data_IF_663833815465
#
_entry.id   IF_663833815465
#
_cell.length_a   1.000
_cell.length_b   1.000
_cell.length_c   1.000
_cell.angle_alpha   90.00
_cell.angle_beta   90.00
_cell.angle_gamma   90.00
#
_symmetry.space_group_name_H-M   'P 1'
#
loop_
_entity.id
_entity.type
_entity.pdbx_description
1 polymer ?
#
# COMPACT_ATOMS: atom_id res chain seq x y z
N UNK A 1 -28.19 -8.73 0.46
CA UNK A 1 -27.58 -9.35 1.85
C UNK A 1 -25.96 -9.23 1.40
N UNK A 2 -25.23 -8.16 2.35
CA UNK A 2 -23.55 -7.95 1.90
C UNK A 2 -22.92 -9.38 2.17
N UNK A 3 -23.28 -10.45 1.68
CA UNK A 3 -21.76 -11.73 2.03
C UNK A 3 -21.23 -11.17 1.22
N UNK A 4 -19.80 -11.08 1.92
CA UNK A 4 -18.30 -11.61 1.34
C UNK A 4 -18.66 -12.57 0.75
N UNK A 5 -17.96 -12.81 -0.46
CA UNK A 5 -17.82 -13.87 -1.21
C UNK A 5 -16.87 -14.78 -0.67
N UNK A 6 -16.99 -15.99 -0.67
CA UNK A 6 -16.78 -17.52 -0.07
C UNK A 6 -14.64 -16.63 -0.54
N UNK A 7 -14.73 -17.01 -1.67
CA UNK A 7 -13.10 -16.74 -2.48
C UNK A 7 -12.18 -15.47 -1.82
N UNK A 8 -12.94 -14.48 -1.77
CA UNK A 8 -11.99 -13.30 -1.06
C UNK A 8 -11.72 -12.83 0.52
N UNK A 9 -12.65 -13.87 1.42
CA UNK A 9 -11.79 -14.57 2.64
C UNK A 9 -10.86 -14.24 2.88
N UNK A 10 -10.20 -15.36 1.67
CA UNK A 10 -8.86 -15.70 2.15
C UNK A 10 -8.09 -14.65 2.36
N UNK A 11 -8.19 -13.58 1.56
CA UNK A 11 -7.52 -11.95 1.41
C UNK A 11 -7.30 -11.17 2.54
N UNK A 12 -9.05 -11.05 2.97
CA UNK A 12 -8.64 -10.48 4.57
C UNK A 12 -8.24 -11.09 5.82
N UNK A 13 -8.51 -12.40 5.88
CA UNK A 13 -7.47 -13.57 6.46
C UNK A 13 -6.48 -13.31 6.39
N UNK A 14 -5.68 -13.06 5.61
CA UNK A 14 -4.21 -13.35 4.93
C UNK A 14 -3.77 -11.74 5.57
N UNK A 15 -4.30 -10.76 5.69
CA UNK A 15 -4.07 -9.42 5.99
C UNK A 15 -4.22 -9.26 7.40
N UNK A 16 -5.63 -9.53 8.09
CA UNK A 16 -5.47 -10.01 9.53
C UNK A 16 -4.75 -11.03 10.74
N UNK A 17 -3.84 -11.88 9.91
CA UNK A 17 -2.55 -11.99 10.44
C UNK A 17 -1.50 -11.36 10.24
N UNK A 18 -1.27 -11.03 9.31
CA UNK A 18 -0.07 -10.05 9.11
C UNK A 18 0.02 -8.74 9.75
N UNK A 19 -1.00 -8.29 10.14
CA UNK A 19 -1.41 -7.65 11.22
C UNK A 19 -0.79 -7.39 12.30
N UNK A 20 -0.95 -8.42 13.23
CA UNK A 20 -0.14 -8.86 14.33
C UNK A 20 1.66 -9.47 14.25
N UNK A 21 1.46 -9.98 13.33
CA UNK A 21 2.90 -10.40 12.92
C UNK A 21 3.81 -9.17 12.67
N UNK A 22 3.00 -7.99 11.70
CA UNK A 22 3.88 -6.97 11.35
C UNK A 22 4.27 -5.92 12.62
N UNK A 23 3.22 -6.11 13.53
CA UNK A 23 3.18 -5.26 14.75
C UNK A 23 4.56 -5.88 15.43
N UNK A 24 4.56 -7.13 16.01
CA UNK A 24 5.26 -7.96 16.30
C UNK A 24 6.63 -7.67 15.94
N UNK A 25 6.94 -8.30 14.85
CA UNK A 25 8.15 -8.50 13.95
C UNK A 25 8.79 -6.95 14.03
N UNK A 26 7.78 -5.96 12.96
CA UNK A 26 8.95 -5.06 12.80
C UNK A 26 9.29 -3.79 14.06
N UNK A 27 8.83 -4.30 15.52
CA UNK A 27 9.14 -3.79 16.95
C UNK A 27 10.71 -4.36 16.98
N UNK A 28 10.80 -5.04 16.58
CA UNK A 28 12.52 -5.56 16.70
C UNK A 28 13.42 -5.17 15.51
N UNK A 29 12.88 -4.40 14.62
CA UNK A 29 13.99 -3.50 14.17
C UNK A 29 14.53 -2.27 14.71
N UNK A 30 16.01 -2.52 14.32
CA UNK A 30 16.90 -1.38 15.35
C UNK A 30 16.54 -0.11 15.78
N UNK A 31 15.85 0.48 14.18
CA UNK A 31 15.60 2.06 14.04
C UNK A 31 13.88 2.02 13.98
N UNK A 32 13.19 1.60 14.39
CA UNK A 32 11.59 1.30 14.82
C UNK A 32 11.05 2.61 15.65
N UNK A 33 12.34 2.60 16.84
CA UNK A 33 11.95 3.77 17.88
C UNK A 33 12.36 5.56 17.41
N UNK A 34 13.61 5.31 16.39
CA UNK A 34 13.78 6.78 15.48
C UNK A 34 13.02 6.80 14.61
N UNK A 35 12.01 6.55 14.46
CA UNK A 35 11.12 6.99 13.12
C UNK A 35 9.61 7.74 13.40
N UNK A 36 8.94 8.24 12.85
CA UNK A 36 8.06 8.80 13.38
C UNK A 36 6.90 7.74 13.23
N UNK A 37 5.80 8.11 13.85
CA UNK A 37 4.10 7.52 13.88
C UNK A 37 3.96 7.06 12.31
N UNK A 38 4.14 7.88 11.62
CA UNK A 38 3.30 7.86 10.22
C UNK A 38 3.72 7.11 9.36
N UNK A 39 5.48 6.92 9.65
CA UNK A 39 6.47 5.73 8.78
C UNK A 39 6.20 4.28 9.08
N UNK A 40 5.90 4.48 11.39
CA UNK A 40 5.81 3.00 11.62
C UNK A 40 4.51 2.59 11.06
N UNK A 41 3.40 3.43 11.07
CA UNK A 41 1.89 2.89 10.42
C UNK A 41 2.01 2.72 8.99
N UNK A 42 3.11 3.31 8.06
CA UNK A 42 3.15 2.94 6.23
C UNK A 42 3.50 1.90 6.90
N UNK A 43 4.91 1.66 6.97
CA UNK A 43 5.67 -0.12 6.98
C UNK A 43 4.44 -1.34 7.76
N UNK A 44 3.55 -1.12 9.15
CA UNK A 44 2.65 -1.94 9.11
C UNK A 44 1.67 -2.13 7.96
N UNK A 45 1.05 -1.01 7.39
CA UNK A 45 -0.01 -1.04 6.52
C UNK A 45 0.99 -2.17 4.90
N UNK A 46 1.81 -1.68 4.68
CA UNK A 46 2.68 -1.83 3.65
C UNK A 46 2.43 -3.42 4.06
N UNK A 47 3.16 -4.07 5.18
CA UNK A 47 3.08 -5.67 5.75
C UNK A 47 2.08 -6.21 5.66
N UNK A 48 0.75 -5.18 6.14
CA UNK A 48 -0.93 -5.84 5.76
C UNK A 48 -1.16 -6.03 4.81
N UNK A 49 -1.23 -5.11 3.77
CA UNK A 49 -1.13 -5.52 1.97
C UNK A 49 -0.12 -6.51 1.52
N UNK A 50 0.58 -6.62 1.78
CA UNK A 50 1.27 -7.70 1.82
C UNK A 50 0.85 -9.47 2.14
N UNK A 51 0.38 -9.56 3.50
CA UNK A 51 -0.54 -10.28 3.85
C UNK A 51 -1.28 -10.91 2.67
N UNK A 52 -2.21 -9.69 2.05
CA UNK A 52 -3.33 -9.78 1.88
C UNK A 52 -3.08 -10.18 0.29
N UNK A 53 -2.08 -9.82 0.01
CA UNK A 53 -1.48 -10.10 -2.34
C UNK A 53 -1.18 -11.45 -1.84
N UNK A 54 -0.26 -11.80 -0.33
CA UNK A 54 0.54 -13.40 -0.88
C UNK A 54 -0.88 -14.66 -0.54
N UNK A 55 -1.62 -14.03 0.08
CA UNK A 55 -3.01 -14.44 0.16
C UNK A 55 -4.02 -15.23 -0.38
N UNK A 56 -4.39 -14.29 -1.36
CA UNK A 56 -4.85 -14.09 -2.58
C UNK A 56 -4.37 -15.10 -3.91
N UNK A 57 -2.84 -15.31 -3.89
CA UNK A 57 -2.21 -16.42 -5.13
C UNK A 57 -3.08 -17.34 -5.54
N UNK A 58 -3.02 -18.49 -4.33
CA UNK A 58 -3.47 -19.62 -4.31
C UNK A 58 -5.11 -20.12 -5.07
N UNK A 59 -5.88 -18.72 -5.25
CA UNK A 59 -7.29 -18.77 -5.66
C UNK A 59 -6.98 -18.01 -7.04
N UNK A 60 -6.25 -17.72 -7.62
CA UNK A 60 -5.70 -17.33 -9.01
C UNK A 60 -4.83 -17.92 -9.76
N UNK A 61 -4.55 -19.05 -8.89
CA UNK A 61 -2.95 -19.68 -9.77
C UNK A 61 -3.35 -20.75 -10.75
N UNK A 62 -4.48 -21.43 -10.63
CA UNK A 62 -4.87 -22.02 -11.64
C UNK A 62 -5.80 -21.70 -12.57
N UNK A 63 -6.34 -20.39 -12.63
CA UNK A 63 -6.81 -19.88 -13.90
C UNK A 63 -6.44 -18.39 -14.11
N UNK A 64 -5.48 -17.81 -13.22
CA UNK A 64 -4.94 -16.40 -14.03
C UNK A 64 -3.61 -16.58 -13.14
N UNK A 65 -2.72 -17.44 -13.56
CA UNK A 65 -1.18 -17.14 -13.17
C UNK A 65 -0.25 -16.15 -13.58
N UNK A 66 -0.90 -15.28 -14.59
CA UNK A 66 -0.28 -13.85 -14.44
C UNK A 66 -0.75 -13.15 -13.41
N UNK A 67 -1.84 -13.08 -12.86
CA UNK A 67 -2.59 -12.66 -11.54
C UNK A 67 -1.77 -12.68 -10.46
N UNK A 68 -1.63 -14.01 -10.20
CA UNK A 68 -0.94 -14.77 -8.95
C UNK A 68 0.77 -14.45 -9.37
N UNK A 69 1.08 -13.84 -10.24
CA UNK A 69 2.50 -13.98 -10.00
C UNK A 69 2.92 -11.86 -9.80
N UNK A 70 1.64 -11.25 -9.94
CA UNK A 70 1.66 -9.77 -10.14
C UNK A 70 1.09 -10.19 -8.56
N UNK A 71 0.73 -10.73 -7.82
CA UNK A 71 -0.17 -10.86 -6.71
C UNK A 71 1.54 -10.69 -5.68
N UNK A 72 2.04 -12.09 -6.04
CA UNK A 72 3.55 -12.40 -5.45
C UNK A 72 4.30 -11.23 -5.45
N UNK A 73 4.87 -10.51 -6.73
CA UNK A 73 5.72 -9.57 -7.20
C UNK A 73 5.06 -8.48 -5.83
N UNK A 74 3.58 -8.22 -6.19
CA UNK A 74 3.37 -6.87 -5.09
C UNK A 74 3.50 -7.76 -3.37
N UNK A 75 3.40 -8.96 -2.75
CA UNK A 75 3.56 -9.08 -1.69
C UNK A 75 5.05 -8.89 -1.14
N UNK A 76 6.08 -9.46 -2.09
CA UNK A 76 7.50 -9.39 -1.76
C UNK A 76 7.76 -7.99 -1.63
N UNK A 77 7.50 -6.98 -2.87
CA UNK A 77 7.62 -5.79 -2.74
C UNK A 77 7.45 -5.04 -1.24
N UNK A 78 6.09 -4.92 -1.03
CA UNK A 78 5.95 -4.47 -0.27
C UNK A 78 6.58 -5.08 1.10
N UNK A 79 6.75 -6.49 1.19
CA UNK A 79 7.24 -6.77 2.62
C UNK A 79 8.76 -5.90 2.47
N UNK A 80 9.54 -5.85 0.99
CA UNK A 80 10.75 -5.18 1.40
C UNK A 80 10.40 -3.79 2.00
N UNK A 81 9.61 -2.90 1.43
CA UNK A 81 9.50 -1.26 2.26
C UNK A 81 8.84 -1.56 3.39
N UNK A 82 8.13 -2.92 3.69
CA UNK A 82 8.15 -2.33 5.20
C UNK A 82 9.11 -2.76 6.17
N UNK A 83 10.21 -3.33 5.57
CA UNK A 83 11.17 -3.84 6.45
C UNK A 83 12.41 -2.49 5.73
N UNK A 84 12.45 -1.91 4.95
CA UNK A 84 13.22 -0.96 4.33
C UNK A 84 12.87 0.41 4.31
N UNK A 85 11.91 0.85 5.43
CA UNK A 85 11.30 2.14 6.01
C UNK A 85 12.37 3.52 6.51
N UNK A 86 13.81 2.60 6.37
CA UNK A 86 14.85 3.78 6.65
C UNK A 86 15.66 3.81 5.42
N UNK A 87 15.69 3.45 3.87
CA UNK A 87 16.24 4.00 2.93
C UNK A 87 15.38 5.49 2.52
N UNK A 88 16.62 5.95 1.82
CA UNK A 88 16.47 7.15 1.08
C UNK A 88 15.61 7.07 -0.08
N UNK A 89 14.98 6.05 -0.43
CA UNK A 89 14.63 5.96 -1.37
C UNK A 89 13.09 4.92 -1.03
N UNK A 90 13.15 4.81 0.22
CA UNK A 90 11.90 4.54 0.51
C UNK A 90 10.71 5.07 -0.13
N UNK A 91 10.24 6.88 0.28
CA UNK A 91 9.32 7.77 -0.14
C UNK A 91 8.89 7.42 -1.34
N UNK A 92 10.02 7.24 -2.20
CA UNK A 92 9.53 7.53 -3.37
C UNK A 92 8.94 6.39 -4.13
N UNK A 93 10.03 5.09 -3.52
CA UNK A 93 9.26 3.67 -3.89
C UNK A 93 7.81 2.85 -3.58
N UNK A 94 8.02 3.59 -1.81
CA UNK A 94 6.48 3.35 -1.72
C UNK A 94 5.46 3.98 -2.37
N UNK A 95 5.56 5.08 -2.82
CA UNK A 95 4.80 5.70 -3.55
C UNK A 95 4.58 5.35 -4.61
N UNK A 96 5.36 5.08 -5.68
CA UNK A 96 5.26 4.56 -6.54
C UNK A 96 4.45 3.24 -6.59
N UNK A 97 5.32 1.84 -5.93
CA UNK A 97 4.28 1.05 -5.56
C UNK A 97 2.85 0.97 -5.59
N UNK A 98 2.34 2.03 -4.65
CA UNK A 98 1.49 2.28 -4.22
C UNK A 98 0.03 2.51 -5.10
N UNK A 99 0.51 3.70 -5.52
CA UNK A 99 0.25 4.30 -7.15
C UNK A 99 -0.24 3.09 -8.18
N UNK A 100 0.82 2.49 -8.39
CA UNK A 100 0.55 1.54 -9.74
C UNK A 100 0.08 0.50 -9.00
N UNK A 101 -0.41 -0.34 -7.83
CA UNK A 101 -1.41 -1.01 -7.66
C UNK A 101 -2.65 -0.85 -7.39
N UNK A 102 -3.20 0.51 -7.26
CA UNK A 102 -4.27 1.04 -6.98
C UNK A 102 -4.70 1.23 -8.45
N UNK A 103 -3.58 1.63 -9.32
CA UNK A 103 -4.56 2.12 -10.75
C UNK A 103 -4.61 0.74 -11.36
N UNK A 104 -3.40 -0.51 -11.34
CA UNK A 104 -3.69 -1.70 -11.62
C UNK A 104 -4.96 -2.05 -11.42
N UNK A 105 -5.53 -2.73 -10.01
CA UNK A 105 -6.85 -3.03 -9.71
C UNK A 105 -7.98 -2.00 -10.54
N UNK A 106 -7.96 -0.32 -10.37
CA UNK A 106 -9.29 -0.24 -12.00
C UNK A 106 -8.96 -0.21 -12.82
N UNK A 107 -7.83 -0.65 -13.45
CA UNK A 107 -7.73 -0.83 -14.76
C UNK A 107 -8.18 -2.32 -14.83
N UNK A 108 -8.18 -3.38 -14.27
CA UNK A 108 -8.33 -4.48 -13.72
C UNK A 108 -9.79 -4.15 -14.42
N UNK A 109 -10.85 -3.45 -13.19
CA UNK A 109 -11.99 -3.54 -13.12
C UNK A 109 -12.84 -2.98 -14.10
N UNK A 110 -11.74 -1.60 -14.32
CA UNK A 110 -12.14 -0.88 -15.73
C UNK A 110 -12.84 -1.97 -17.16
N UNK A 111 -11.22 -3.28 -17.45
CA UNK A 111 -11.94 -3.67 -18.59
C UNK A 111 -12.74 -5.10 -18.36
N UNK A 112 -12.95 -5.09 -16.93
CA UNK A 112 -14.07 -6.21 -16.79
C UNK A 112 -13.12 -7.59 -16.45
N UNK A 113 -11.93 -7.39 -16.29
CA UNK A 113 -10.79 -8.56 -15.73
C UNK A 113 -11.38 -9.07 -14.33
N UNK A 114 -11.81 -8.34 -13.79
CA UNK A 114 -12.24 -8.39 -12.15
C UNK A 114 -13.32 -7.43 -11.83
N UNK A 115 -14.48 -8.44 -11.32
CA UNK A 115 -15.42 -7.71 -10.58
C UNK A 115 -14.65 -6.38 -9.17
N UNK A 116 -15.51 -5.42 -9.02
CA UNK A 116 -15.21 -4.50 -7.82
C UNK A 116 -16.20 -5.39 -6.49
N UNK A 117 -14.60 -6.38 -5.69
CA UNK A 117 -15.46 -6.56 -4.40
C UNK A 117 -15.20 -5.92 -3.46
N UNK A 118 -15.34 -6.84 -1.73
CA UNK A 118 -15.41 -5.67 -0.47
C UNK A 118 -13.67 -5.99 -0.34
N UNK A 119 -13.17 -6.78 -0.58
CA UNK A 119 -11.90 -6.88 -0.06
C UNK A 119 -10.47 -6.25 -0.93
N UNK A 120 -10.94 -6.24 -2.34
CA UNK A 120 -10.55 -5.54 -3.30
C UNK A 120 -9.94 -3.99 -2.91
N UNK A 121 -11.62 -3.26 -2.75
CA UNK A 121 -11.66 -1.82 -2.57
C UNK A 121 -11.23 -1.59 -0.98
N UNK A 122 -10.93 -2.34 -0.11
CA UNK A 122 -10.52 -2.48 1.05
C UNK A 122 -9.34 -2.66 1.29
N UNK A 123 -8.74 -3.32 0.80
CA UNK A 123 -7.11 -3.35 0.34
C UNK A 123 -6.69 -1.93 -0.22
N UNK A 124 -7.69 -1.35 -1.09
CA UNK A 124 -7.15 0.09 -1.70
C UNK A 124 -7.18 1.44 -1.08
N UNK A 125 -8.34 0.99 -0.14
CA UNK A 125 -8.34 2.10 1.24
C UNK A 125 -7.43 2.11 1.74
N UNK A 126 -6.88 0.87 2.17
CA UNK A 126 -5.42 0.71 3.06
C UNK A 126 -3.97 1.14 1.97
N UNK A 127 -3.62 0.85 1.12
CA UNK A 127 -2.89 1.53 0.12
C UNK A 127 -2.90 3.07 0.20
N UNK A 128 -4.25 3.70 -0.02
CA UNK A 128 -4.36 5.07 -0.32
C UNK A 128 -4.02 5.38 0.61
N UNK A 129 -4.65 4.78 2.42
CA UNK A 129 -4.07 5.47 3.88
C UNK A 129 -2.66 5.45 3.81
N UNK A 130 -1.84 4.08 3.51
CA UNK A 130 -0.48 3.88 3.90
C UNK A 130 0.71 4.89 2.48
N UNK A 131 -0.14 5.60 1.42
CA UNK A 131 0.40 6.35 0.35
C UNK A 131 0.29 7.80 1.34
N UNK A 132 -1.35 8.42 1.66
CA UNK A 132 -0.75 9.38 2.37
C UNK A 132 0.17 9.22 3.24
N UNK A 133 0.46 8.28 4.09
CA UNK A 133 0.83 8.05 5.64
C UNK A 133 2.27 8.51 5.23
N UNK A 134 2.96 8.02 4.09
CA UNK A 134 3.95 7.39 3.93
C UNK A 134 4.59 8.99 2.81
N UNK A 135 3.62 9.79 2.30
CA UNK A 135 3.80 11.54 1.50
C UNK A 135 3.75 12.43 3.02
N UNK A 136 2.98 11.94 3.47
CA UNK A 136 2.79 13.01 5.03
C UNK A 136 4.53 14.02 5.41
N UNK A 137 4.91 14.97 5.26
CA UNK A 137 6.35 15.59 5.29
C UNK A 137 6.22 15.52 7.33
N UNK A 138 6.87 14.86 7.80
CA UNK A 138 7.17 15.23 9.42
C UNK A 138 8.11 16.36 9.65
N UNK A 139 7.98 17.39 10.83
CA UNK A 139 8.49 17.98 10.64
C UNK A 139 10.05 17.43 11.97
N UNK A 140 11.10 18.04 11.67
CA UNK A 140 12.14 17.03 11.81
C UNK A 140 13.53 16.35 10.77
N UNK A 141 12.23 15.86 9.59
CA UNK A 141 13.40 15.70 8.51
C UNK A 141 14.22 16.42 8.25
N UNK A 142 14.44 17.32 8.49
CA UNK A 142 15.26 18.57 8.15
C UNK A 142 16.81 18.31 8.25
N UNK A 143 17.26 17.83 7.40
CA UNK A 143 18.41 17.41 6.92
C UNK A 143 18.41 17.07 5.39
N UNK A 144 18.99 18.24 4.27
CA UNK A 144 19.01 18.13 3.34
C UNK A 144 17.97 18.08 2.08
N UNK A 145 17.32 18.90 1.57
CA UNK A 145 16.89 19.37 0.56
C UNK A 145 16.29 21.07 0.27
N UNK A 146 17.14 22.22 0.63
CA UNK A 146 16.17 23.63 0.37
C UNK A 146 15.23 23.46 -1.17
N UNK A 147 14.43 22.95 -1.06
CA UNK A 147 13.69 22.94 -2.59
C UNK A 147 12.58 21.88 -2.45
N UNK A 148 11.90 21.88 -1.39
CA UNK A 148 10.86 21.63 -0.86
C UNK A 148 9.08 22.17 -0.84
N UNK A 149 9.23 23.18 -1.34
CA UNK A 149 8.01 23.87 -0.69
C UNK A 149 7.23 24.37 -1.97
N UNK A 150 7.53 24.30 -2.98
CA UNK A 150 6.65 24.57 -4.26
C UNK A 150 6.42 23.77 -5.35
N UNK A 151 6.66 22.51 -5.05
CA UNK A 151 6.51 21.48 -6.32
C UNK A 151 4.94 20.40 -5.37
N UNK A 152 5.27 20.66 -3.52
CA UNK A 152 4.38 19.93 -3.01
C UNK A 152 3.05 20.47 -2.95
N UNK A 153 2.60 21.70 -2.64
CA UNK A 153 1.95 22.64 -2.89
C UNK A 153 1.03 22.60 -3.99
N UNK A 154 1.72 22.25 -5.29
CA UNK A 154 1.30 21.87 -6.95
C UNK A 154 1.12 20.96 -6.54
N UNK A 155 0.87 20.26 -6.19
CA UNK A 155 1.02 18.66 -6.71
C UNK A 155 -0.46 18.29 -5.64
N UNK A 156 -0.86 18.52 -5.13
CA UNK A 156 -1.93 18.64 -4.08
C UNK A 156 -3.47 19.90 -4.18
N UNK A 157 -2.89 20.59 -4.70
CA UNK A 157 -3.77 22.11 -5.39
C UNK A 157 -3.67 21.44 -7.06
N UNK A 158 -3.47 20.97 -7.67
CA UNK A 158 -3.96 21.23 -9.29
C UNK A 158 -4.96 19.70 -9.23
N UNK A 159 -4.85 18.61 -8.65
CA UNK A 159 -5.85 17.59 -8.66
C UNK A 159 -7.49 18.42 -8.07
N UNK A 160 -7.20 19.14 -6.60
CA UNK A 160 -8.38 19.87 -6.00
C UNK A 160 -8.98 20.40 -7.25
N UNK A 161 -8.32 21.40 -7.73
CA UNK A 161 -8.56 21.94 -8.79
C UNK A 161 -9.67 21.60 -10.00
N UNK A 162 -8.84 20.45 -10.42
CA UNK A 162 -9.73 19.79 -11.54
C UNK A 162 -10.86 19.10 -11.47
N UNK A 163 -11.05 18.88 -10.04
CA UNK A 163 -12.37 18.17 -9.48
C UNK A 163 -13.41 19.15 -8.74
N UNK A 164 -12.93 20.51 -8.80
CA UNK A 164 -14.16 21.71 -8.48
C UNK A 164 -14.30 22.49 -9.96
N UNK A 165 -13.63 22.89 -11.34
CA UNK A 165 -14.56 22.85 -12.38
C UNK A 165 -14.32 22.60 -13.07
N UNK A 166 -14.64 20.56 -13.13
CA UNK A 166 -15.21 19.87 -13.68
C UNK A 166 -16.81 19.41 -13.73
#
# INVERSE_FOLDING_TARGET
MYNVSPPHLIGLVGGMIALPIALWALRFHPRWRSVPGTVRAAAVLMAVSAGVHLALIPHHLAAEPLTSVLFLFNGAAFITLAVSFTSRWWRLASAGLLVATVFGYLFYVAIGLEGPDQVGIATKLVEVTTLGLALVPVRGEVGRTHRSWRWASLGVAMPLLLVITG
#
